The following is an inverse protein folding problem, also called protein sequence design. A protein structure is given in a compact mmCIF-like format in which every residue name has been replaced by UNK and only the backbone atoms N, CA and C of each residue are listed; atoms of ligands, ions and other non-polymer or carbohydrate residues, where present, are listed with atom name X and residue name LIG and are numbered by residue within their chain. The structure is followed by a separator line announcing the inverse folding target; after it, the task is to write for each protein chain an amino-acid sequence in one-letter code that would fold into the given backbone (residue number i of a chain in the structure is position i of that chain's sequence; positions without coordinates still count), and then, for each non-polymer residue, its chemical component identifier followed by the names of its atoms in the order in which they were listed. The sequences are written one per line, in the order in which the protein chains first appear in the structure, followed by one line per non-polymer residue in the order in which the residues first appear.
data_IF_751498745045
#
_entry.id   IF_751498745045
#
_cell.length_a   1.000
_cell.length_b   1.000
_cell.length_c   1.000
_cell.angle_alpha   90.00
_cell.angle_beta   90.00
_cell.angle_gamma   90.00
#
_symmetry.space_group_name_H-M   'P 1'
#
loop_
_entity.id
_entity.type
_entity.pdbx_description
1 polymer ?
#
# COMPACT_ATOMS: atom_id res chain seq x y z
N UNK A 1 10.16 20.17 -1.96
CA UNK A 1 9.80 19.08 -2.35
C UNK A 1 10.61 17.88 -2.43
N UNK A 2 11.69 17.46 -3.12
CA UNK A 2 12.79 17.03 -2.37
C UNK A 2 12.61 16.55 -0.67
N UNK A 3 12.75 17.14 0.01
CA UNK A 3 12.52 16.71 1.42
C UNK A 3 11.24 15.84 1.97
N UNK A 4 10.56 16.14 1.04
CA UNK A 4 9.24 15.64 1.28
C UNK A 4 8.62 14.14 1.46
N UNK A 5 9.25 14.01 0.50
CA UNK A 5 9.20 12.23 0.16
C UNK A 5 10.09 11.46 0.99
N UNK A 6 11.24 11.70 1.50
CA UNK A 6 11.85 10.46 2.10
C UNK A 6 10.89 11.22 4.04
N UNK A 7 10.68 11.73 4.55
CA UNK A 7 10.03 12.49 5.28
C UNK A 7 8.51 11.55 5.26
N UNK A 8 7.94 11.46 4.04
CA UNK A 8 6.49 10.51 3.70
C UNK A 8 6.64 9.07 4.54
N UNK A 9 7.40 8.73 3.60
CA UNK A 9 8.15 6.74 3.87
C UNK A 9 8.73 7.23 5.26
N UNK A 10 9.40 7.86 5.98
CA UNK A 10 9.88 7.93 7.26
C UNK A 10 8.58 7.58 8.28
N UNK A 11 7.59 8.49 8.29
CA UNK A 11 6.51 8.60 8.48
C UNK A 11 5.32 7.33 8.63
N UNK A 12 5.49 6.72 7.00
CA UNK A 12 4.78 5.48 6.48
C UNK A 12 5.42 4.50 7.34
N UNK A 13 6.82 4.07 7.59
CA UNK A 13 7.51 3.39 7.85
C UNK A 13 7.60 3.15 9.79
N UNK A 14 7.53 3.98 10.10
CA UNK A 14 7.70 4.62 11.74
C UNK A 14 6.32 4.11 12.31
N UNK A 15 5.05 5.02 11.27
CA UNK A 15 3.70 4.62 11.73
C UNK A 15 3.19 2.57 12.09
N UNK A 16 3.45 2.13 10.95
CA UNK A 16 3.84 0.45 11.03
C UNK A 16 4.43 0.21 11.64
N UNK A 17 5.19 0.37 12.13
CA UNK A 17 6.26 0.03 13.30
C UNK A 17 5.99 0.10 14.72
N UNK A 18 5.39 1.33 15.29
CA UNK A 18 4.72 1.69 15.86
C UNK A 18 3.54 0.95 16.05
N UNK A 19 2.64 0.63 15.23
CA UNK A 19 1.36 0.11 15.61
C UNK A 19 1.66 -1.73 15.66
N UNK A 20 2.93 -1.84 14.81
CA UNK A 20 3.54 -3.44 14.95
C UNK A 20 3.65 -4.10 16.60
N UNK A 21 4.47 -2.91 17.14
CA UNK A 21 5.32 -2.97 18.39
C UNK A 21 4.08 -3.35 19.82
N UNK A 22 2.85 -2.12 19.10
CA UNK A 22 1.68 -1.90 20.53
C UNK A 22 0.94 -3.18 20.19
N UNK A 23 0.37 -3.14 19.11
CA UNK A 23 -1.03 -4.10 19.07
C UNK A 23 -0.44 -5.28 18.29
N UNK A 24 0.57 -5.99 17.76
CA UNK A 24 1.18 -6.89 17.47
C UNK A 24 0.92 -7.02 15.99
N UNK A 25 -0.56 -7.72 15.30
CA UNK A 25 -0.40 -8.13 14.08
C UNK A 25 -1.87 -7.55 13.65
N UNK A 26 -2.64 -8.33 15.04
CA UNK A 26 -3.79 -7.58 15.29
C UNK A 26 -4.75 -7.04 16.43
N UNK A 27 -5.61 -5.86 16.13
CA UNK A 27 -6.00 -4.92 16.61
C UNK A 27 -7.92 -5.88 17.11
N UNK A 28 -7.97 -6.38 17.89
CA UNK A 28 -9.09 -6.76 18.61
C UNK A 28 -9.97 -5.75 19.42
N UNK A 29 -11.15 -5.81 18.69
CA UNK A 29 -12.61 -4.96 19.12
C UNK A 29 -13.58 -5.96 19.96
N UNK A 30 -13.74 -7.12 19.76
CA UNK A 30 -14.41 -8.89 20.32
C UNK A 30 -13.05 -9.69 19.91
N UNK A 31 -13.70 -10.74 20.86
CA UNK A 31 -13.45 -12.01 20.45
C UNK A 31 -13.81 -12.75 18.73
N UNK A 32 -14.41 -12.00 18.05
CA UNK A 32 -14.67 -12.80 17.45
C UNK A 32 -14.52 -11.45 15.74
N UNK A 33 -14.08 -10.06 16.22
CA UNK A 33 -13.71 -9.02 15.24
C UNK A 33 -12.53 -8.56 15.67
N UNK A 34 -11.93 -8.46 14.67
CA UNK A 34 -10.40 -8.14 14.77
C UNK A 34 -10.09 -7.22 13.04
N UNK A 35 -8.92 -5.84 13.53
CA UNK A 35 -8.52 -5.37 11.82
C UNK A 35 -7.35 -5.71 12.59
N UNK A 36 -6.65 -6.26 11.18
CA UNK A 36 -5.37 -6.49 11.24
C UNK A 36 -4.23 -5.14 10.66
N UNK A 37 -3.05 -4.87 11.20
CA UNK A 37 -2.25 -3.76 11.04
C UNK A 37 -2.20 -3.11 9.40
N UNK A 38 -2.56 -4.17 8.77
CA UNK A 38 -2.31 -4.21 6.94
C UNK A 38 -3.44 -2.73 6.60
N UNK A 39 -4.59 -3.46 7.58
CA UNK A 39 -6.13 -2.74 7.13
C UNK A 39 -5.79 -1.49 7.28
N UNK A 40 -5.04 -0.97 8.66
CA UNK A 40 -4.88 0.70 9.44
C UNK A 40 -4.12 0.96 8.63
N UNK A 41 -3.27 0.62 8.19
CA UNK A 41 -1.73 0.89 7.57
C UNK A 41 -2.53 1.00 5.99
N UNK A 42 -3.58 1.22 5.35
CA UNK A 42 -3.88 1.20 3.65
C UNK A 42 -4.32 2.54 3.50
N UNK A 43 -4.98 3.28 4.44
CA UNK A 43 -5.31 4.68 3.55
C UNK A 43 -4.17 4.92 4.35
N UNK A 44 -3.03 5.13 4.88
CA UNK A 44 -1.89 6.09 5.14
C UNK A 44 -1.04 5.85 3.77
N UNK A 45 -1.07 4.57 3.51
CA UNK A 45 -0.29 3.95 2.26
C UNK A 45 -1.08 4.36 1.18
N UNK A 46 -1.90 4.71 0.78
CA UNK A 46 -3.12 5.38 -0.61
C UNK A 46 -2.37 6.49 -0.67
N UNK A 47 -2.38 7.60 0.28
CA UNK A 47 -2.84 8.82 0.89
C UNK A 47 -0.77 9.09 0.53
N UNK A 48 0.32 8.37 1.09
CA UNK A 48 1.10 8.47 1.01
C UNK A 48 1.94 8.00 -0.63
N UNK A 49 0.87 7.01 -1.03
CA UNK A 49 1.59 6.62 -2.89
C UNK A 49 1.16 7.72 -3.40
N UNK A 50 -0.39 8.45 -3.50
CA UNK A 50 -0.64 9.77 -4.38
C UNK A 50 0.37 10.76 -4.08
N UNK A 51 0.72 11.53 -2.93
CA UNK A 51 1.73 12.25 -2.50
C UNK A 51 2.76 12.00 -3.64
N UNK A 52 3.54 10.94 -3.01
CA UNK A 52 4.76 10.51 -3.02
C UNK A 52 4.79 10.66 -5.38
N UNK A 53 3.93 9.70 -5.23
CA UNK A 53 3.86 9.90 -7.31
C UNK A 53 3.47 11.10 -7.79
N UNK A 54 2.79 12.34 -7.14
CA UNK A 54 3.00 13.12 -7.72
C UNK A 54 4.51 13.85 -7.55
N UNK A 55 5.24 14.18 -5.97
CA UNK A 55 6.54 14.41 -6.25
C UNK A 55 7.64 14.08 -6.99
N UNK A 56 7.45 12.30 -7.43
CA UNK A 56 9.01 11.97 -7.89
C UNK A 56 7.91 12.19 -9.95
N UNK A 57 7.39 11.87 -9.95
CA UNK A 57 7.01 11.70 -11.22
C UNK A 57 5.89 13.03 -11.92
N UNK A 58 5.64 14.01 -10.73
CA UNK A 58 5.12 15.09 -11.56
C UNK A 58 3.32 15.33 -11.62
N UNK A 59 3.07 13.84 -11.60
CA UNK A 59 1.41 13.26 -12.18
C UNK A 59 1.07 12.21 -11.23
N UNK A 60 -0.02 12.33 -10.90
CA UNK A 60 -0.92 10.90 -10.02
C UNK A 60 -0.97 9.72 -10.91
N UNK A 61 -0.71 8.59 -10.24
CA UNK A 61 -0.12 7.14 -10.67
C UNK A 61 -1.89 6.44 -9.89
N UNK A 62 -2.62 7.45 -8.92
CA UNK A 62 -3.38 6.98 -8.27
C UNK A 62 -5.03 6.13 -9.20
N UNK A 63 -4.86 6.60 -9.98
CA UNK A 63 -6.10 5.52 -10.63
C UNK A 63 -5.64 4.82 -11.30
N UNK A 64 -4.37 4.65 -11.81
CA UNK A 64 -3.98 3.15 -12.30
C UNK A 64 -3.86 2.01 -11.19
N UNK A 65 -3.61 2.20 -10.12
CA UNK A 65 -3.55 1.57 -8.94
C UNK A 65 -5.27 1.16 -8.77
N UNK A 66 -5.88 2.27 -8.80
CA UNK A 66 -7.47 1.65 -8.36
C UNK A 66 -7.98 1.10 -9.25
N UNK A 67 -7.46 1.29 -10.69
CA UNK A 67 -7.93 0.03 -11.84
C UNK A 67 -7.87 -1.01 -11.23
N UNK A 68 -6.60 -1.26 -10.81
CA UNK A 68 -5.95 -2.57 -11.04
C UNK A 68 -6.12 -3.02 -9.45
N UNK A 69 -6.50 -2.60 -8.64
CA UNK A 69 -6.79 -2.70 -7.20
C UNK A 69 -8.78 -3.13 -7.85
N UNK A 70 -9.35 -2.74 -8.51
CA UNK A 70 -10.39 -3.21 -9.16
C UNK A 70 -10.40 -4.38 -9.88
N UNK A 71 -9.58 -4.63 -10.53
CA UNK A 71 -9.36 -5.78 -11.36
C UNK A 71 -9.19 -7.11 -10.57
N UNK A 72 -7.78 -7.06 -9.57
CA UNK A 72 -8.07 -7.80 -8.26
C UNK A 72 -8.89 -8.00 -7.64
N UNK A 73 -9.88 -7.22 -6.80
CA UNK A 73 -11.13 -7.42 -6.55
C UNK A 73 -11.87 -8.16 -7.27
N UNK A 74 -12.14 -8.21 -8.83
CA UNK A 74 -13.33 -8.72 -9.35
C UNK A 74 -12.29 -9.95 -9.31
N UNK A 75 -11.34 -10.43 -10.07
CA UNK A 75 -10.58 -12.05 -9.94
C UNK A 75 -10.81 -12.75 -9.07
N UNK A 76 -10.53 -12.27 -7.58
CA UNK A 76 -10.34 -12.98 -6.67
C UNK A 76 -12.12 -13.11 -5.99
N UNK A 77 -12.83 -12.08 -6.36
CA UNK A 77 -14.47 -12.88 -6.53
C UNK A 77 -14.75 -13.66 -7.57
N UNK A 78 -14.09 -13.62 -8.43
CA UNK A 78 -14.69 -14.78 -9.52
C UNK A 78 -14.03 -15.92 -9.48
N UNK A 79 -12.68 -16.31 -8.49
CA UNK A 79 -12.08 -17.45 -8.14
C UNK A 79 -13.01 -17.56 -6.87
N UNK A 80 -13.17 -17.34 -5.82
CA UNK A 80 -14.11 -17.55 -4.72
C UNK A 80 -15.39 -17.80 -5.68
N UNK A 81 -16.05 -17.23 -5.93
CA UNK A 81 -17.58 -17.62 -6.34
C UNK A 81 -17.38 -19.36 -6.89
N UNK A 82 -16.24 -19.89 -7.31
CA UNK A 82 -15.94 -20.97 -8.57
C UNK A 82 -16.06 -22.26 -6.72
N UNK A 83 -16.04 -21.59 -5.37
CA UNK A 83 -16.06 -22.16 -4.38
C UNK A 83 -17.30 -22.79 -3.26
N UNK A 84 -17.54 -23.67 -3.34
CA UNK A 84 -18.85 -24.06 -2.91
C UNK A 84 -19.04 -23.04 -1.40
N UNK A 85 -17.74 -22.74 -0.31
CA UNK A 85 -17.32 -22.36 0.80
C UNK A 85 -17.66 -20.46 0.45
N UNK A 86 -17.77 -19.76 -0.14
CA UNK A 86 -17.76 -18.41 -0.26
C UNK A 86 -18.37 -17.78 1.31
N UNK A 87 -17.33 -16.92 1.83
CA UNK A 87 -17.54 -16.29 3.22
C UNK A 87 -16.94 -15.14 2.91
N UNK A 88 -17.88 -13.86 2.33
CA UNK A 88 -17.29 -12.67 2.70
C UNK A 88 -16.25 -12.01 3.17
N UNK A 89 -16.16 -12.40 4.79
CA UNK A 89 -15.40 -11.75 5.81
C UNK A 89 -13.63 -11.86 4.95
N UNK A 90 -13.76 -13.66 4.52
CA UNK A 90 -12.06 -14.24 4.04
C UNK A 90 -12.05 -13.32 2.80
N UNK A 91 -13.07 -13.08 2.17
CA UNK A 91 -12.68 -12.03 0.70
C UNK A 91 -12.26 -11.20 1.27
N UNK A 92 -13.12 -10.24 2.30
CA UNK A 92 -12.35 -8.80 2.06
C UNK A 92 -11.15 -8.72 3.35
N UNK A 93 -10.66 -9.67 4.06
CA UNK A 93 -9.34 -10.24 4.60
C UNK A 93 -7.87 -10.55 3.00
N UNK A 94 -8.05 -11.38 2.18
CA UNK A 94 -7.46 -11.30 1.50
C UNK A 94 -7.48 -10.12 0.58
N UNK A 95 -8.79 -9.67 0.11
CA UNK A 95 -8.42 -8.34 -0.70
C UNK A 95 -7.61 -6.92 -0.29
N UNK A 96 -7.78 -6.83 0.88
CA UNK A 96 -7.12 -5.58 2.25
C UNK A 96 -5.74 -6.11 1.81
N UNK A 97 -5.11 -7.67 1.91
CA UNK A 97 -4.04 -7.92 2.18
C UNK A 97 -3.00 -7.87 0.79
N UNK A 98 -4.24 -8.50 -0.21
CA UNK A 98 -3.23 -7.86 -1.53
C UNK A 98 -3.48 -6.49 -1.63
N UNK A 99 -4.52 -5.96 -1.42
CA UNK A 99 -4.16 -4.10 -1.80
C UNK A 99 -2.87 -3.30 -0.96
N UNK A 100 -2.59 -3.88 0.35
CA UNK A 100 -1.35 -3.72 0.94
C UNK A 100 -0.35 -3.92 0.31
N UNK A 101 -0.11 -5.42 -0.38
CA UNK A 101 1.15 -5.89 -1.12
C UNK A 101 1.04 -4.69 -2.36
N UNK A 102 0.03 -4.50 -2.92
CA UNK A 102 0.01 -3.89 -4.30
C UNK A 102 0.32 -2.09 -3.65
N UNK A 103 0.23 -1.95 -3.07
CA UNK A 103 0.83 -0.29 -2.60
C UNK A 103 2.25 -0.39 -1.95
N UNK A 104 2.34 -1.24 -1.12
CA UNK A 104 3.73 -1.61 -0.97
C UNK A 104 4.95 -1.70 -2.27
N UNK A 105 4.35 -2.49 -2.78
CA UNK A 105 5.36 -2.69 -4.20
C UNK A 105 5.30 -1.33 -5.29
N UNK A 106 4.20 -0.69 -5.20
CA UNK A 106 4.21 0.82 -6.13
C UNK A 106 4.43 1.58 -5.06
N UNK A 107 5.11 1.90 -3.93
CA UNK A 107 5.64 2.84 -3.38
C UNK A 107 7.26 2.16 -3.72
N UNK A 108 8.00 0.73 -3.50
CA UNK A 108 9.03 0.30 -3.78
C UNK A 108 9.55 1.26 -5.48
N UNK A 109 8.75 0.70 -6.43
CA UNK A 109 9.26 1.47 -7.83
C UNK A 109 9.09 2.80 -7.95
N UNK A 110 8.53 3.75 -6.86
CA UNK A 110 8.61 4.89 -6.72
C UNK A 110 9.82 5.33 -6.18
N UNK A 111 10.20 4.72 -5.02
CA UNK A 111 11.59 5.18 -4.19
C UNK A 111 12.50 4.72 -5.16
N UNK A 112 12.35 3.72 -6.09
CA UNK A 112 13.57 3.36 -7.20
C UNK A 112 13.85 4.38 -8.34
N UNK A 113 12.72 4.59 -8.77
CA UNK A 113 12.26 5.99 -9.47
C UNK A 113 13.25 7.11 -9.20
N UNK A 114 12.79 7.26 -7.69
CA UNK A 114 13.44 8.89 -7.20
C UNK A 114 14.77 8.40 -7.00
N UNK A 115 15.45 7.39 -6.78
CA UNK A 115 16.65 6.88 -6.49
C UNK A 115 17.41 7.26 -7.81
N UNK A 116 17.06 6.69 -9.24
CA UNK A 116 17.68 6.90 -10.13
C UNK A 116 17.48 7.94 -11.03
N UNK A 117 16.51 9.19 -10.70
CA UNK A 117 16.63 10.66 -11.05
C UNK A 117 17.31 11.34 -9.88
N UNK A 118 17.62 10.92 -8.72
CA UNK A 118 18.75 11.70 -8.09
C UNK A 118 20.04 11.30 -8.53
N UNK A 119 20.25 10.09 -8.63
CA UNK A 119 21.69 9.75 -9.73
C UNK A 119 22.18 10.39 -10.92
N UNK A 120 21.00 10.94 -11.50
CA UNK A 120 21.34 10.87 -12.57
C UNK A 120 21.38 12.57 -12.33
N UNK A 121 20.32 13.39 -12.01
CA UNK A 121 20.24 15.12 -11.20
C UNK A 121 21.96 15.24 -10.56
N UNK A 122 22.45 14.05 -9.89
CA UNK A 122 23.93 14.46 -9.54
C UNK A 122 25.06 13.63 -10.43
N UNK A 123 24.19 13.94 -12.18
CA UNK A 123 25.58 13.51 -12.42
C UNK A 123 26.44 12.04 -12.95
N UNK A 124 26.53 11.19 -11.64
CA UNK A 124 26.95 9.83 -11.16
C UNK A 124 26.51 9.17 -12.03
N UNK A 125 25.60 9.28 -13.05
CA UNK A 125 24.96 8.48 -14.36
C UNK A 125 24.71 9.26 -15.39
N UNK A 126 25.88 9.19 -16.58
CA UNK A 126 25.70 9.87 -17.78
C UNK A 126 25.11 8.38 -19.03
#
# INVERSE_FOLDING_TARGET
MFLLAPLLITITIASYAVLKYYFGTRIYFSDSFFLTIREVMLPLLVVSFEIFSQVVLGYSQLPWMILFSCIIGVTLLLVKKGNHEFSLRQYLYQFFSLEFLVFVMGHLLLVIQYCFYLLLSWGVVR
#
